data_IF_533862405333
#
_entry.id   IF_533862405333
#
_cell.length_a   1.000
_cell.length_b   1.000
_cell.length_c   1.000
_cell.angle_alpha   90.00
_cell.angle_beta   90.00
_cell.angle_gamma   90.00
#
_symmetry.space_group_name_H-M   'P 1'
#
loop_
_entity.id
_entity.type
_entity.pdbx_description
1 polymer ?
#
# COMPACT_ATOMS: atom_id res chain seq x y z
N UNK A 1 -31.02 29.57 34.85
CA UNK A 1 -30.71 27.92 34.12
C UNK A 1 -30.25 28.45 32.79
N UNK A 2 -29.00 28.55 32.99
CA UNK A 2 -27.88 28.72 32.45
C UNK A 2 -27.89 27.48 31.03
N UNK A 3 -28.12 27.91 29.87
CA UNK A 3 -27.69 27.14 28.90
C UNK A 3 -26.31 26.81 28.54
N UNK A 4 -25.93 25.51 28.87
CA UNK A 4 -24.75 25.06 28.33
C UNK A 4 -25.00 24.77 26.90
N UNK A 5 -24.47 25.79 26.32
CA UNK A 5 -24.31 25.61 24.87
C UNK A 5 -22.78 24.83 24.58
N UNK A 6 -23.23 23.69 24.29
CA UNK A 6 -21.94 22.66 23.63
C UNK A 6 -21.66 23.24 22.78
N UNK A 7 -20.24 24.26 22.68
CA UNK A 7 -19.89 24.63 21.36
C UNK A 7 -19.21 22.91 20.71
N UNK A 8 -19.87 22.61 20.06
CA UNK A 8 -18.93 21.48 19.31
C UNK A 8 -17.90 22.43 18.82
N UNK A 9 -16.71 21.68 19.46
CA UNK A 9 -15.61 21.74 19.14
C UNK A 9 -15.18 21.30 18.11
N UNK A 10 -15.59 21.56 16.62
CA UNK A 10 -15.56 21.15 15.13
C UNK A 10 -13.86 20.50 15.36
N UNK A 11 -13.85 19.59 15.40
CA UNK A 11 -12.94 19.22 15.82
C UNK A 11 -11.80 18.84 14.67
N UNK A 12 -11.23 20.11 14.44
CA UNK A 12 -10.28 20.45 12.84
C UNK A 12 -8.87 19.48 13.20
N UNK A 13 -9.11 19.26 14.56
CA UNK A 13 -7.55 18.28 14.92
C UNK A 13 -7.58 16.94 14.40
N UNK A 14 -8.68 16.29 14.73
CA UNK A 14 -9.03 15.01 14.53
C UNK A 14 -9.65 14.42 12.93
N UNK A 15 -9.70 13.41 12.28
CA UNK A 15 -10.32 12.93 11.17
C UNK A 15 -11.73 11.87 11.91
N UNK A 16 -12.29 11.41 10.94
CA UNK A 16 -13.57 10.94 11.24
C UNK A 16 -13.18 9.88 12.24
N UNK A 17 -11.88 9.02 12.40
CA UNK A 17 -11.62 8.00 13.38
C UNK A 17 -10.93 8.36 14.53
N UNK A 18 -10.68 9.23 14.44
CA UNK A 18 -10.26 9.99 15.96
C UNK A 18 -8.90 10.14 16.07
N UNK A 19 -8.06 10.20 14.62
CA UNK A 19 -6.53 10.57 14.52
C UNK A 19 -6.20 11.62 13.80
N UNK A 20 -5.08 12.10 14.51
CA UNK A 20 -4.57 13.36 13.16
C UNK A 20 -4.99 13.68 12.29
N UNK A 21 -5.37 14.54 11.89
CA UNK A 21 -6.10 14.63 10.33
C UNK A 21 -4.83 14.85 9.31
N UNK A 22 -4.55 14.12 8.30
CA UNK A 22 -3.90 13.83 7.22
C UNK A 22 -3.90 15.33 6.17
N UNK A 23 -2.50 15.51 6.24
CA UNK A 23 -2.49 17.26 5.81
C UNK A 23 -1.95 15.99 4.32
N UNK A 24 -1.28 14.76 3.50
CA UNK A 24 -1.25 14.17 2.50
C UNK A 24 -2.42 14.54 1.16
N UNK A 25 -1.63 15.45 0.29
CA UNK A 25 -2.50 15.52 -1.26
C UNK A 25 -2.30 14.25 -2.02
N UNK A 26 -2.73 14.11 -2.78
CA UNK A 26 -2.59 12.88 -4.04
C UNK A 26 -1.38 12.88 -4.94
N UNK A 27 -1.66 14.51 -5.16
CA UNK A 27 0.56 14.29 -5.06
C UNK A 27 1.62 13.92 -4.23
N UNK A 28 1.54 14.12 -2.97
CA UNK A 28 2.30 13.86 -2.03
C UNK A 28 2.63 11.75 -2.13
N UNK A 29 1.01 11.49 -2.41
CA UNK A 29 0.89 9.99 -2.36
C UNK A 29 1.67 9.15 -3.60
N UNK A 30 1.16 9.93 -4.48
CA UNK A 30 1.52 9.49 -6.20
C UNK A 30 3.40 9.69 -6.00
N UNK A 31 3.82 10.51 -5.59
CA UNK A 31 5.56 10.36 -5.17
C UNK A 31 5.95 9.57 -4.31
N UNK A 32 5.13 9.29 -3.16
CA UNK A 32 5.24 7.94 -2.39
C UNK A 32 5.71 6.69 -2.74
N UNK A 33 4.42 6.37 -3.74
CA UNK A 33 4.22 5.21 -4.50
C UNK A 33 5.62 4.89 -5.76
N UNK A 34 6.02 6.17 -6.53
CA UNK A 34 7.02 6.39 -7.83
C UNK A 34 7.79 6.10 -6.73
N UNK A 35 8.49 6.49 -5.64
CA UNK A 35 9.68 6.09 -5.20
C UNK A 35 10.10 5.21 -4.36
N UNK A 36 8.79 4.49 -3.64
CA UNK A 36 8.75 3.35 -3.37
C UNK A 36 8.89 2.10 -4.64
N UNK A 37 8.52 2.75 -5.70
CA UNK A 37 8.91 1.29 -6.76
C UNK A 37 9.86 1.57 -7.34
N UNK A 38 10.48 2.93 -7.62
CA UNK A 38 11.94 2.83 -8.16
C UNK A 38 13.16 2.33 -7.25
N UNK A 39 13.54 1.46 -7.38
CA UNK A 39 14.60 0.44 -6.54
C UNK A 39 15.47 -0.47 -7.16
N UNK A 40 16.18 -0.78 -6.33
CA UNK A 40 16.34 -2.00 -6.89
C UNK A 40 15.90 -3.00 -7.56
N UNK A 41 14.82 -4.03 -7.71
CA UNK A 41 14.09 -4.50 -8.08
C UNK A 41 13.81 -4.43 -9.97
N UNK A 42 13.66 -2.74 -10.33
CA UNK A 42 13.80 -2.52 -11.53
C UNK A 42 15.04 -3.18 -11.99
N UNK A 43 15.98 -2.87 -11.67
CA UNK A 43 17.65 -2.99 -12.42
C UNK A 43 17.48 -4.56 -12.89
N UNK A 44 17.15 -5.41 -11.70
CA UNK A 44 16.87 -7.03 -12.27
C UNK A 44 16.01 -7.42 -13.15
N UNK A 45 14.61 -6.73 -13.05
CA UNK A 45 13.82 -6.61 -14.16
C UNK A 45 14.25 -6.35 -15.38
N UNK A 46 15.08 -5.32 -15.65
CA UNK A 46 15.33 -5.21 -16.84
C UNK A 46 16.21 -6.32 -17.62
N UNK A 47 16.98 -6.71 -16.61
CA UNK A 47 17.55 -8.25 -16.80
C UNK A 47 16.84 -9.28 -17.26
N UNK A 48 15.57 -9.61 -16.59
CA UNK A 48 14.56 -10.71 -16.92
C UNK A 48 13.83 -10.04 -18.23
N UNK A 49 13.47 -8.59 -18.74
CA UNK A 49 12.60 -8.84 -19.86
C UNK A 49 13.57 -8.63 -21.01
N UNK A 50 14.74 -8.85 -20.99
CA UNK A 50 15.58 -8.77 -21.49
C UNK A 50 16.15 -10.24 -22.20
N UNK A 51 16.22 -10.83 -21.34
CA UNK A 51 16.10 -12.62 -21.94
C UNK A 51 14.83 -12.95 -22.26
N UNK A 52 13.32 -12.59 -22.06
CA UNK A 52 12.10 -12.45 -22.46
C UNK A 52 11.56 -11.95 -24.09
N UNK A 53 12.51 -11.04 -24.21
CA UNK A 53 12.81 -10.40 -25.67
C UNK A 53 11.87 -9.27 -25.78
N UNK A 54 11.66 -8.53 -26.86
CA UNK A 54 10.88 -7.03 -26.78
C UNK A 54 9.48 -7.30 -26.49
N UNK A 55 9.38 -8.24 -27.46
CA UNK A 55 7.96 -9.09 -27.67
C UNK A 55 7.20 -9.52 -26.27
N UNK A 56 7.88 -10.47 -25.74
CA UNK A 56 7.44 -10.79 -24.76
C UNK A 56 7.85 -10.06 -23.13
N UNK A 57 8.71 -8.94 -23.24
CA UNK A 57 9.06 -8.69 -21.85
C UNK A 57 8.12 -7.66 -21.86
N UNK A 58 7.33 -6.80 -23.51
CA UNK A 58 6.38 -5.41 -23.09
C UNK A 58 4.98 -6.19 -22.81
N UNK A 59 4.76 -7.35 -23.30
CA UNK A 59 3.44 -8.24 -22.93
C UNK A 59 3.60 -8.31 -21.67
N UNK A 60 4.29 -9.21 -20.93
CA UNK A 60 4.30 -9.62 -19.71
C UNK A 60 4.08 -7.88 -18.72
N UNK A 61 5.14 -7.06 -19.28
CA UNK A 61 4.97 -5.68 -18.00
C UNK A 61 3.50 -5.06 -18.85
N UNK A 62 3.12 -5.16 -19.59
CA UNK A 62 1.18 -4.61 -19.42
C UNK A 62 0.66 -5.00 -18.72
N UNK A 63 0.75 -6.62 -18.83
CA UNK A 63 0.27 -7.93 -18.21
C UNK A 63 0.23 -7.29 -16.53
N UNK A 64 1.63 -7.32 -15.81
CA UNK A 64 1.89 -7.20 -14.31
C UNK A 64 1.48 -5.84 -14.14
N UNK A 65 1.16 -4.79 -15.15
CA UNK A 65 0.43 -3.60 -14.66
C UNK A 65 -1.00 -3.72 -14.46
N UNK A 66 -1.66 -4.30 -15.36
CA UNK A 66 -2.97 -4.49 -15.54
C UNK A 66 -3.43 -5.43 -14.13
N UNK A 67 -3.00 -6.35 -13.54
CA UNK A 67 -2.73 -6.87 -12.26
C UNK A 67 -2.38 -6.07 -11.21
N UNK A 68 -1.29 -5.09 -11.08
CA UNK A 68 -0.85 -4.47 -10.38
C UNK A 68 -2.62 -3.31 -9.99
N UNK A 69 -2.78 -2.52 -11.19
CA UNK A 69 -4.08 -1.95 -11.09
C UNK A 69 -5.56 -2.40 -10.54
N UNK A 70 -5.75 -3.70 -11.00
CA UNK A 70 -6.78 -4.31 -10.37
C UNK A 70 -6.87 -4.07 -8.87
N UNK A 71 -5.28 -4.93 -8.48
CA UNK A 71 -5.05 -5.10 -6.93
C UNK A 71 -5.12 -4.02 -6.02
N UNK A 72 -4.71 -3.01 -6.74
CA UNK A 72 -4.43 -1.54 -6.44
C UNK A 72 -6.15 -1.02 -5.48
N UNK A 73 -6.71 -0.98 -6.77
CA UNK A 73 -8.84 -0.81 -6.95
C UNK A 73 -9.37 -2.05 -5.81
N UNK A 74 -8.73 -3.11 -5.78
CA UNK A 74 -9.48 -3.53 -4.63
C UNK A 74 -9.40 -3.68 -3.30
N UNK A 75 -7.59 -3.19 -3.35
CA UNK A 75 -7.01 -2.79 -1.96
C UNK A 75 -7.96 -1.26 -1.77
N UNK A 76 -8.04 -0.47 -2.43
CA UNK A 76 -8.58 1.25 -2.37
C UNK A 76 -10.07 0.84 -1.44
N UNK A 77 -10.95 -0.11 -2.31
CA UNK A 77 -12.24 -0.39 -2.14
C UNK A 77 -12.05 -1.36 -0.61
N UNK A 78 -11.60 -1.87 -0.43
CA UNK A 78 -11.27 -2.80 0.93
C UNK A 78 -10.82 -2.05 2.32
N UNK A 79 -10.06 -0.95 1.68
CA UNK A 79 -9.72 0.11 2.78
C UNK A 79 -10.70 0.26 3.68
N UNK A 80 -12.04 0.83 3.65
CA UNK A 80 -13.05 0.67 4.52
C UNK A 80 -14.22 -0.18 4.57
N UNK A 81 -14.68 -0.41 5.46
CA UNK A 81 -15.24 -1.89 5.65
C UNK A 81 -16.37 -1.51 6.81
N UNK A 82 -17.52 -1.89 6.85
CA UNK A 82 -18.56 -2.60 6.38
C UNK A 82 -19.14 -1.72 4.99
N UNK A 83 -19.22 -0.18 5.15
CA UNK A 83 -19.54 0.44 4.07
C UNK A 83 -18.32 1.48 3.26
N UNK A 84 -18.44 1.70 1.96
CA UNK A 84 -17.31 2.30 1.45
C UNK A 84 -16.89 3.50 1.51
N UNK A 85 -17.88 4.46 2.41
CA UNK A 85 -18.21 6.18 3.19
C UNK A 85 -18.56 5.88 4.26
N UNK A 86 -18.93 5.20 5.07
CA UNK A 86 -19.38 4.96 6.67
C UNK A 86 -18.32 3.77 7.42
N UNK A 87 -17.74 3.06 6.34
CA UNK A 87 -17.23 1.66 6.90
C UNK A 87 -15.79 2.50 8.10
N UNK A 88 -15.90 1.72 8.98
CA UNK A 88 -14.29 1.54 9.69
C UNK A 88 -13.10 1.27 8.90
N UNK A 89 -12.05 1.84 9.01
CA UNK A 89 -10.91 2.04 8.37
C UNK A 89 -9.63 1.07 9.22
N UNK A 90 -9.33 0.06 8.38
CA UNK A 90 -8.44 -0.48 8.27
C UNK A 90 -6.77 0.07 8.05
N UNK A 91 -5.79 0.44 9.13
CA UNK A 91 -4.45 1.39 8.78
C UNK A 91 -3.03 -0.33 8.07
N UNK A 92 -3.63 -1.02 8.41
CA UNK A 92 -3.05 -2.27 8.12
C UNK A 92 -3.51 -3.58 6.64
N UNK A 93 -2.72 -3.74 6.49
CA UNK A 93 -3.07 -5.09 5.52
C UNK A 93 -3.65 -5.78 6.28
N UNK A 94 -2.91 -6.32 7.31
CA UNK A 94 -3.73 -7.49 8.15
C UNK A 94 -4.88 -7.09 9.08
N UNK A 95 -4.91 -5.87 9.26
CA UNK A 95 -6.28 -5.91 9.94
C UNK A 95 -7.67 -5.43 8.74
N UNK A 96 -7.45 -5.18 7.78
CA UNK A 96 -7.89 -5.56 6.48
C UNK A 96 -8.70 -6.94 6.46
N UNK A 97 -7.58 -7.90 6.30
CA UNK A 97 -7.50 -9.15 5.49
C UNK A 97 -8.53 -9.68 6.61
N UNK A 98 -8.12 -9.33 8.28
CA UNK A 98 -8.88 -10.13 9.61
C UNK A 98 -10.46 -9.61 9.78
N UNK A 99 -10.71 -8.05 9.32
CA UNK A 99 -12.20 -7.62 9.13
C UNK A 99 -12.61 -8.19 8.78
N UNK A 100 -12.54 -8.01 6.88
CA UNK A 100 -13.31 -9.03 5.47
C UNK A 100 -13.22 -10.03 5.53
N UNK A 101 -12.07 -10.80 5.87
CA UNK A 101 -12.25 -12.38 5.76
C UNK A 101 -12.40 -13.28 7.17
N UNK A 102 -11.86 -13.08 8.17
CA UNK A 102 -11.81 -13.64 9.42
C UNK A 102 -11.21 -14.54 9.56
N UNK A 103 -11.23 -15.34 10.91
CA UNK A 103 -10.49 -16.51 10.81
C UNK A 103 -8.85 -15.94 10.96
N UNK A 104 -7.95 -17.01 10.12
CA UNK A 104 -6.69 -17.52 10.54
C UNK A 104 -6.14 -16.92 9.10
N UNK A 105 -6.67 -16.80 8.04
CA UNK A 105 -6.24 -16.29 6.68
C UNK A 105 -5.57 -14.73 6.71
N UNK A 106 -6.03 -14.16 7.87
CA UNK A 106 -5.16 -12.77 7.67
C UNK A 106 -3.20 -13.32 8.23
N UNK A 107 -3.19 -14.60 9.07
CA UNK A 107 -1.84 -14.49 8.98
C UNK A 107 -0.96 -15.49 7.95
N UNK A 108 -1.53 -15.79 7.35
CA UNK A 108 -0.88 -16.66 6.16
C UNK A 108 -0.90 -14.99 5.06
N UNK A 109 -1.87 -14.18 5.11
CA UNK A 109 -1.44 -13.29 4.52
C UNK A 109 -0.21 -12.20 4.77
N UNK A 110 -0.22 -12.28 6.28
CA UNK A 110 0.80 -11.69 6.91
C UNK A 110 2.33 -12.12 6.63
N UNK A 111 2.01 -13.23 7.09
CA UNK A 111 3.12 -14.34 6.59
C UNK A 111 3.64 -13.95 5.11
N UNK A 112 3.10 -13.71 4.45
CA UNK A 112 3.30 -13.40 2.76
C UNK A 112 3.90 -11.95 2.59
N UNK A 113 3.49 -11.73 3.19
CA UNK A 113 3.42 -9.86 3.63
C UNK A 113 4.84 -9.36 4.02
N UNK A 114 4.99 -10.30 5.16
CA UNK A 114 6.62 -9.89 5.68
C UNK A 114 7.57 -11.16 5.11
N UNK A 115 7.29 -11.97 4.26
CA UNK A 115 8.62 -12.56 3.58
C UNK A 115 8.90 -11.28 2.63
N UNK A 116 7.91 -11.13 2.08
CA UNK A 116 8.42 -10.19 0.82
C UNK A 116 9.18 -8.92 1.07
N UNK A 117 8.76 -8.33 2.42
CA UNK A 117 9.64 -7.23 2.93
C UNK A 117 10.88 -7.64 3.63
N UNK A 118 11.07 -8.85 3.85
CA UNK A 118 12.26 -9.16 3.95
C UNK A 118 13.47 -9.76 3.04
N UNK A 119 12.53 -10.37 2.22
CA UNK A 119 13.06 -10.11 0.51
C UNK A 119 13.77 -8.76 -0.33
N UNK A 120 12.51 -7.69 0.13
CA UNK A 120 13.10 -6.16 -0.30
C UNK A 120 14.17 -6.03 0.50
N UNK A 121 14.26 -5.81 1.68
CA UNK A 121 15.14 -5.65 2.67
C UNK A 121 16.85 -5.99 2.38
N UNK A 122 16.57 -7.57 1.81
CA UNK A 122 17.53 -8.44 1.72
C UNK A 122 18.23 -7.79 -0.09
N UNK A 123 17.45 -6.93 -1.15
CA UNK A 123 17.61 -7.25 -2.08
C UNK A 123 18.20 -5.57 -2.24
N UNK A 124 17.75 -5.04 -1.10
CA UNK A 124 18.09 -3.22 -1.25
C UNK A 124 20.06 -3.14 -0.49
N UNK A 125 19.55 -3.85 0.52
CA UNK A 125 21.15 -4.74 1.36
C UNK A 125 22.22 -4.39 0.38
N UNK A 126 21.75 -5.70 -0.54
CA UNK A 126 22.94 -6.24 -1.82
C UNK A 126 23.43 -5.09 -2.74
N UNK A 127 22.13 -4.48 -3.30
CA UNK A 127 22.15 -3.73 -4.21
C UNK A 127 23.30 -2.30 -3.63
N UNK A 128 22.56 -2.13 -2.20
CA UNK A 128 23.60 -1.17 -1.43
C UNK A 128 24.97 -1.53 -1.56
N UNK A 129 25.53 -2.69 -1.21
CA UNK A 129 26.56 -3.80 -1.14
C UNK A 129 27.92 -3.14 -2.41
N UNK A 130 26.97 -3.57 -3.94
CA UNK A 130 27.44 -3.79 -5.03
C UNK A 130 27.97 -2.19 -5.45
N UNK A 131 26.99 -1.22 -5.29
CA UNK A 131 27.26 0.07 -5.44
C UNK A 131 28.00 1.00 -4.48
N UNK A 132 28.93 0.42 -3.53
CA UNK A 132 30.35 0.84 -2.67
C UNK A 132 31.45 0.48 -2.97
N UNK A 133 31.54 -0.34 -4.27
CA UNK A 133 32.53 -0.63 -5.09
C UNK A 133 32.72 0.19 -6.28
#
# INVERSE_FOLDING_TARGET
MAMQSSISIVDDKYDDDGRIKRTGTWLTASAHIVTAVIGSGVLSLAWAVAQLGWIGGTIVLILFSLVTLLTSILTADCYRYPDPIHGTRNPTYMDMVKNILGGVKYKFCGLAQYTNLVGCTIGYTITSAISMV
#
